data_IF_252806165019
#
_entry.id   IF_252806165019
#
_cell.length_a   1.000
_cell.length_b   1.000
_cell.length_c   1.000
_cell.angle_alpha   90.00
_cell.angle_beta   90.00
_cell.angle_gamma   90.00
#
_symmetry.space_group_name_H-M   'P 1'
#
loop_
_entity.id
_entity.type
_entity.pdbx_description
1 polymer ?
#
# COMPACT_ATOMS: atom_id res chain seq x y z
N UNK A 1 0.95 31.84 -29.88
CA UNK A 1 -0.01 30.65 -28.88
C UNK A 1 0.78 29.57 -28.38
N UNK A 2 1.62 29.21 -28.05
CA UNK A 2 2.00 27.45 -28.29
C UNK A 2 1.98 26.69 -26.65
N UNK A 3 0.65 26.00 -27.07
CA UNK A 3 0.46 24.65 -25.66
C UNK A 3 0.87 23.65 -25.74
N UNK A 4 2.38 23.41 -25.08
CA UNK A 4 2.80 22.10 -25.11
C UNK A 4 2.40 20.80 -24.08
N UNK A 5 1.80 20.07 -25.08
CA UNK A 5 1.07 18.37 -24.33
C UNK A 5 2.36 17.62 -24.24
N UNK A 6 3.34 16.99 -22.80
CA UNK A 6 3.46 16.06 -23.24
C UNK A 6 2.55 14.65 -22.81
N UNK A 7 2.44 13.95 -24.26
CA UNK A 7 1.75 12.77 -23.69
C UNK A 7 2.95 11.94 -23.60
N UNK A 8 2.58 11.23 -22.35
CA UNK A 8 3.41 9.84 -21.81
C UNK A 8 2.63 8.48 -22.46
N UNK A 9 3.84 7.99 -22.94
CA UNK A 9 3.83 7.35 -23.75
C UNK A 9 3.18 5.09 -23.15
N UNK A 10 2.47 4.86 -23.46
CA UNK A 10 2.26 3.59 -22.18
C UNK A 10 2.35 2.54 -23.32
N UNK A 11 3.65 1.91 -23.19
CA UNK A 11 4.75 1.13 -24.14
C UNK A 11 3.89 -0.56 -23.49
N UNK A 12 2.65 -0.76 -24.71
CA UNK A 12 2.26 -1.82 -24.61
C UNK A 12 3.39 -2.87 -25.80
N UNK A 13 3.60 -3.93 -25.13
CA UNK A 13 4.27 -4.67 -26.42
C UNK A 13 4.02 -6.26 -26.55
N UNK A 14 2.67 -6.51 -27.13
CA UNK A 14 2.24 -7.81 -27.57
C UNK A 14 3.47 -9.10 -28.05
N UNK A 15 3.80 -10.33 -27.30
CA UNK A 15 4.60 -11.43 -27.78
C UNK A 15 4.27 -12.35 -27.51
N UNK A 16 3.21 -12.95 -28.39
CA UNK A 16 2.37 -14.24 -28.45
C UNK A 16 3.61 -15.38 -29.19
N UNK A 17 3.65 -16.36 -28.20
CA UNK A 17 3.89 -18.02 -28.89
C UNK A 17 3.24 -18.74 -27.56
N UNK A 18 1.83 -18.95 -28.44
CA UNK A 18 1.11 -20.34 -27.55
C UNK A 18 1.43 -21.96 -28.63
N UNK A 19 2.25 -22.61 -27.00
CA UNK A 19 1.52 -23.84 -27.68
C UNK A 19 1.17 -24.82 -26.26
N UNK A 20 0.50 -25.34 -26.45
CA UNK A 20 -0.60 -26.40 -26.11
C UNK A 20 -1.24 -25.80 -24.56
N UNK A 21 -2.48 -25.95 -24.21
CA UNK A 21 -3.00 -26.41 -22.82
C UNK A 21 -3.12 -26.23 -21.39
N UNK A 22 -2.62 -24.68 -21.82
CA UNK A 22 -2.41 -23.81 -20.07
C UNK A 22 -3.66 -23.70 -19.30
N UNK A 23 -3.80 -24.43 -18.64
CA UNK A 23 -4.90 -24.10 -17.63
C UNK A 23 -5.04 -22.46 -17.37
N UNK A 24 -5.94 -21.84 -17.56
CA UNK A 24 -6.13 -20.64 -16.66
C UNK A 24 -6.23 -20.27 -14.83
N UNK A 25 -4.84 -20.59 -14.63
CA UNK A 25 -4.92 -20.14 -13.17
C UNK A 25 -5.50 -18.68 -12.63
N UNK A 26 -6.60 -18.77 -12.74
CA UNK A 26 -7.56 -18.05 -11.65
C UNK A 26 -6.23 -17.50 -10.54
N UNK A 27 -5.35 -16.59 -10.66
CA UNK A 27 -4.66 -16.32 -8.93
C UNK A 27 -6.34 -15.55 -8.61
N UNK A 28 -6.51 -16.05 -7.30
CA UNK A 28 -7.34 -15.72 -6.14
C UNK A 28 -6.55 -14.89 -5.84
N UNK A 29 -6.39 -13.95 -4.83
CA UNK A 29 -5.55 -12.71 -4.28
C UNK A 29 -5.35 -13.71 -3.08
N UNK A 30 -4.41 -14.55 -2.92
CA UNK A 30 -3.68 -14.75 -1.67
C UNK A 30 -3.92 -14.10 -0.73
N UNK A 31 -3.91 -13.52 0.24
CA UNK A 31 -4.21 -12.56 1.10
C UNK A 31 -2.60 -12.42 1.52
N UNK A 32 -2.19 -11.46 1.11
CA UNK A 32 -0.63 -11.18 1.07
C UNK A 32 -0.19 -10.33 1.99
N UNK A 33 0.89 -10.04 3.28
CA UNK A 33 1.29 -9.30 3.99
C UNK A 33 2.47 -8.71 2.88
N UNK A 34 2.25 -7.24 3.15
CA UNK A 34 3.08 -6.58 2.55
C UNK A 34 3.66 -5.39 3.52
N UNK A 35 5.09 -5.47 3.88
CA UNK A 35 5.66 -4.74 4.53
C UNK A 35 6.55 -3.10 4.19
N UNK A 36 6.55 -2.52 5.43
CA UNK A 36 6.91 -1.21 4.87
C UNK A 36 8.47 -1.18 4.86
N UNK A 37 9.34 -0.95 4.22
CA UNK A 37 11.04 -1.14 4.23
C UNK A 37 11.48 0.14 4.58
N UNK A 38 10.89 1.71 3.95
CA UNK A 38 11.59 2.58 4.46
C UNK A 38 11.48 3.61 5.67
N UNK A 39 12.40 4.21 5.74
CA UNK A 39 12.20 4.99 7.30
C UNK A 39 10.50 5.89 6.81
N UNK A 40 10.63 7.10 5.79
CA UNK A 40 9.66 7.91 5.80
C UNK A 40 9.80 7.62 3.92
N UNK A 41 8.19 7.56 3.41
CA UNK A 41 7.66 7.36 2.54
C UNK A 41 6.10 7.50 2.22
N UNK A 42 5.69 7.68 0.82
CA UNK A 42 4.33 8.10 0.31
C UNK A 42 3.72 6.23 0.10
N UNK A 43 2.87 6.32 1.14
CA UNK A 43 2.07 5.09 1.06
C UNK A 43 1.96 4.36 -0.29
N UNK A 44 1.53 5.28 -1.67
CA UNK A 44 1.29 4.59 -2.93
C UNK A 44 2.25 4.71 -3.79
N UNK A 45 3.91 4.69 -3.07
CA UNK A 45 5.41 4.22 -3.75
C UNK A 45 4.88 2.74 -3.39
N UNK A 46 4.96 2.08 -4.27
CA UNK A 46 5.06 0.62 -4.27
C UNK A 46 6.33 0.13 -3.91
N UNK A 47 7.68 0.74 -4.08
CA UNK A 47 8.74 0.15 -4.04
C UNK A 47 9.22 0.32 -2.06
N UNK A 48 8.24 1.15 -1.70
CA UNK A 48 8.36 1.63 -0.13
C UNK A 48 7.80 0.09 0.52
N UNK A 49 7.27 -1.10 -0.30
CA UNK A 49 6.82 -2.15 0.26
C UNK A 49 7.31 -2.81 0.07
N UNK A 50 7.69 -4.69 0.55
CA UNK A 50 8.29 -5.52 -0.13
C UNK A 50 7.17 -6.55 -1.14
N UNK A 51 5.91 -6.51 -0.82
CA UNK A 51 5.34 -6.80 -2.19
C UNK A 51 4.55 -6.04 -2.65
N UNK A 52 4.96 -4.67 -3.06
CA UNK A 52 4.28 -3.60 -3.23
C UNK A 52 2.78 -2.89 -2.60
N UNK A 53 2.25 -2.05 -3.08
CA UNK A 53 1.12 -1.11 -2.41
C UNK A 53 -0.14 -2.11 -1.74
N UNK A 54 -0.41 -1.91 -1.19
CA UNK A 54 -1.51 -3.18 -0.22
C UNK A 54 -2.45 -2.68 -0.89
N UNK A 55 -3.08 -3.69 -1.25
CA UNK A 55 -4.75 -3.73 -1.86
C UNK A 55 -5.94 -4.18 -1.35
N UNK A 56 -7.33 -3.92 -1.29
CA UNK A 56 -8.27 -4.34 -0.45
C UNK A 56 -7.92 -5.66 0.27
N UNK A 57 -7.36 -6.71 -0.57
CA UNK A 57 -7.11 -8.08 0.04
C UNK A 57 -5.82 -8.18 1.19
N UNK A 58 -5.02 -7.23 1.40
CA UNK A 58 -3.56 -7.47 1.51
C UNK A 58 -3.45 -6.69 2.90
N UNK A 59 -2.85 -7.14 3.84
CA UNK A 59 -2.38 -6.98 5.57
C UNK A 59 -1.16 -5.92 5.14
N UNK A 60 -1.46 -4.42 5.36
CA UNK A 60 -0.74 -3.62 5.66
C UNK A 60 0.14 -3.21 6.90
N UNK A 61 2.02 -3.82 6.75
CA UNK A 61 2.10 -3.84 8.30
C UNK A 61 3.40 -2.70 8.07
N UNK A 62 3.55 -1.66 8.99
CA UNK A 62 4.24 -0.54 9.14
C UNK A 62 5.04 -1.10 10.67
N UNK A 63 5.93 -1.81 10.78
CA UNK A 63 6.62 -2.42 11.78
C UNK A 63 8.30 -2.04 12.26
N UNK A 64 8.58 -1.56 11.28
CA UNK A 64 9.83 -1.06 10.93
C UNK A 64 10.87 0.41 11.60
N UNK A 65 9.44 1.00 12.42
CA UNK A 65 10.15 2.13 12.96
C UNK A 65 9.11 3.17 11.87
N UNK A 66 8.97 3.18 10.90
CA UNK A 66 9.16 4.05 9.16
C UNK A 66 7.67 4.69 9.12
N UNK A 67 7.29 5.80 8.87
CA UNK A 67 6.25 6.75 8.79
C UNK A 67 5.86 6.24 7.14
N UNK A 68 4.78 5.80 7.21
CA UNK A 68 3.78 5.89 5.61
C UNK A 68 2.97 7.25 5.35
N UNK A 69 3.30 8.42 4.43
CA UNK A 69 2.32 9.31 4.53
C UNK A 69 1.21 9.27 3.52
N UNK A 70 0.15 9.47 3.99
CA UNK A 70 -0.57 9.51 2.76
C UNK A 70 -1.51 10.73 2.48
N UNK A 71 -1.32 11.29 1.36
CA UNK A 71 -2.01 12.55 0.54
C UNK A 71 -3.12 12.84 -0.06
N UNK A 72 -3.13 11.03 -1.19
CA UNK A 72 -3.62 10.79 -2.08
C UNK A 72 -4.98 10.03 -1.57
N UNK A 73 -6.11 10.01 -2.35
CA UNK A 73 -7.46 9.11 -2.33
C UNK A 73 -7.40 7.65 -2.76
N UNK A 74 -8.24 6.74 -2.14
CA UNK A 74 -7.89 5.28 -2.55
C UNK A 74 -7.21 4.54 -2.16
N UNK A 75 -6.15 4.62 -0.92
CA UNK A 75 -5.44 3.94 -0.70
C UNK A 75 -5.97 3.06 0.34
N UNK A 76 -6.21 1.61 0.46
CA UNK A 76 -6.68 0.43 1.13
C UNK A 76 -5.95 -0.66 1.48
N UNK A 77 -6.55 -1.55 2.14
CA UNK A 77 -5.53 -2.55 2.94
C UNK A 77 -6.89 -3.24 3.42
N UNK A 78 -6.83 -4.75 4.00
CA UNK A 78 -7.58 -5.38 4.17
C UNK A 78 -7.45 -5.62 5.83
N UNK A 79 -6.15 -5.20 6.65
CA UNK A 79 -5.78 -4.92 8.05
C UNK A 79 -4.79 -3.89 7.85
N UNK A 80 -4.90 -3.05 8.42
CA UNK A 80 -3.82 -2.12 9.15
C UNK A 80 -3.35 -2.41 10.60
N UNK A 81 -2.02 -2.48 10.24
CA UNK A 81 -1.17 -3.15 11.60
C UNK A 81 0.23 -2.00 11.81
N UNK A 82 0.15 -0.99 12.50
CA UNK A 82 1.43 -0.67 13.55
C UNK A 82 1.86 -0.98 14.35
N UNK A 83 2.95 -0.90 14.06
CA UNK A 83 4.04 -1.40 16.32
C UNK A 83 3.36 -2.37 16.46
N UNK A 84 3.08 -3.81 15.97
CA UNK A 84 2.79 -4.46 16.30
C UNK A 84 2.81 -5.40 17.52
N UNK A 85 4.63 -6.06 17.67
CA UNK A 85 5.03 -6.91 18.56
C UNK A 85 5.91 -5.98 19.51
N UNK A 86 6.33 -6.88 20.71
CA UNK A 86 6.94 -5.65 21.75
C UNK A 86 8.13 -5.44 21.16
N UNK A 87 8.84 -4.01 20.89
CA UNK A 87 9.72 -3.39 20.58
C UNK A 87 9.63 -2.98 19.21
N UNK A 88 8.52 -3.52 18.49
CA UNK A 88 8.39 -2.71 17.36
C UNK A 88 7.20 -1.61 16.81
N UNK A 89 7.35 -0.81 16.03
CA UNK A 89 7.33 0.31 15.92
C UNK A 89 6.84 1.43 14.76
N UNK A 90 6.16 1.51 14.02
CA UNK A 90 5.39 2.07 12.68
C UNK A 90 4.23 3.12 13.20
N UNK A 91 4.34 4.41 12.16
CA UNK A 91 3.61 5.51 11.85
C UNK A 91 2.69 5.61 10.34
N UNK A 92 1.45 5.94 10.61
CA UNK A 92 0.93 6.94 9.31
C UNK A 92 0.49 7.94 9.84
N UNK A 93 1.16 8.93 8.74
CA UNK A 93 0.47 10.44 9.22
C UNK A 93 -0.34 10.76 7.45
N UNK A 94 -1.69 11.14 7.95
CA UNK A 94 -2.13 11.48 7.14
C UNK A 94 -3.17 12.49 7.15
N UNK A 95 -2.22 13.58 5.82
CA UNK A 95 -2.59 14.85 6.14
C UNK A 95 -3.39 15.35 4.97
N UNK A 96 -4.09 14.69 4.07
CA UNK A 96 -5.29 14.50 2.70
C UNK A 96 -5.08 12.86 2.51
N UNK A 97 -6.11 13.15 1.57
CA UNK A 97 -6.41 11.96 0.71
C UNK A 97 -7.41 10.84 1.79
N UNK A 98 -7.59 9.58 1.65
CA UNK A 98 -8.55 8.72 1.79
C UNK A 98 -7.24 7.32 2.25
N UNK A 99 -7.56 6.60 3.24
CA UNK A 99 -7.41 5.25 3.15
C UNK A 99 -8.67 4.58 3.93
N UNK A 100 -8.89 3.37 3.58
CA UNK A 100 -10.02 2.80 4.02
C UNK A 100 -9.15 0.91 4.43
N UNK A 101 -9.23 0.96 5.44
CA UNK A 101 -8.77 -0.70 6.47
C UNK A 101 -10.55 -1.13 6.10
N UNK A 102 -10.43 -2.62 5.19
CA UNK A 102 -11.94 -2.93 5.13
C UNK A 102 -12.08 -3.93 6.24
N UNK A 103 -11.10 -4.13 7.27
CA UNK A 103 -11.55 -4.94 8.12
C UNK A 103 -11.45 -5.09 9.41
N UNK A 104 -10.29 -4.35 10.35
CA UNK A 104 -9.78 -3.91 11.34
C UNK A 104 -8.23 -3.22 11.26
N UNK A 105 -7.76 -2.28 11.66
CA UNK A 105 -6.86 -1.99 12.23
C UNK A 105 -6.31 -2.14 13.32
N UNK A 106 -5.12 -2.09 13.58
CA UNK A 106 -3.98 -2.58 15.16
C UNK A 106 -3.15 -1.77 15.42
N UNK A 107 -3.64 -0.69 16.28
CA UNK A 107 -2.19 0.62 16.40
C UNK A 107 -1.74 0.19 17.85
N UNK A 108 -0.39 -0.06 17.75
CA UNK A 108 0.00 -0.41 19.10
C UNK A 108 -0.48 -1.75 20.04
N UNK A 109 -0.33 -3.10 19.27
CA UNK A 109 -0.91 -3.84 19.82
C UNK A 109 0.06 -3.95 21.28
N UNK A 110 1.59 -4.76 21.30
CA UNK A 110 2.55 -4.76 22.36
C UNK A 110 3.69 -3.84 22.02
N UNK A 111 3.47 -3.27 20.94
CA UNK A 111 4.48 -2.24 20.13
C UNK A 111 3.76 -0.71 20.36
N UNK A 112 4.37 -0.23 19.40
CA UNK A 112 4.22 1.12 19.16
C UNK A 112 3.62 1.93 17.97
N UNK A 113 2.40 1.70 17.67
CA UNK A 113 1.57 2.38 16.69
C UNK A 113 1.89 3.76 16.92
N UNK A 114 1.57 4.44 15.85
CA UNK A 114 1.23 5.87 15.82
C UNK A 114 0.22 6.25 14.09
N UNK A 115 -1.24 6.46 14.57
CA UNK A 115 -2.10 7.45 13.41
C UNK A 115 -2.04 8.52 13.62
N UNK A 116 -1.38 9.59 12.64
CA UNK A 116 -2.06 10.91 12.54
C UNK A 116 -2.62 11.26 11.42
N UNK A 117 -4.05 11.88 12.03
CA UNK A 117 -4.93 12.28 10.97
C UNK A 117 -5.06 13.55 11.21
N UNK A 118 -4.16 14.91 10.00
CA UNK A 118 -4.67 16.08 10.31
C UNK A 118 -5.55 16.44 9.27
N UNK A 119 -5.55 15.69 8.13
CA UNK A 119 -6.80 15.58 7.23
C UNK A 119 -6.92 14.25 6.22
N UNK A 120 -8.06 14.66 5.43
CA UNK A 120 -8.67 13.98 4.46
C UNK A 120 -9.77 12.59 5.26
N UNK A 121 -9.87 10.91 4.91
CA UNK A 121 -10.87 10.68 6.02
C UNK A 121 -10.05 9.33 5.77
N UNK A 122 -10.43 8.46 6.78
CA UNK A 122 -10.36 6.95 7.35
C UNK A 122 -11.46 6.08 7.33
N UNK A 123 -11.34 5.18 7.25
CA UNK A 123 -12.69 4.11 7.38
C UNK A 123 -12.49 2.97 6.94
#
# INVERSE_FOLDING_TARGET
>A
MNVRIRKRVFRQLLGMVTILGGMFLLSLPAQAITYWQVGTGDWSTGANWDNGEPTSDDYAYINNGGTAQITLNDRVCRFLNLGRNAGESGTVEMSSGSLSARKYETIGYEGTGIFTQSGGTYG
#
